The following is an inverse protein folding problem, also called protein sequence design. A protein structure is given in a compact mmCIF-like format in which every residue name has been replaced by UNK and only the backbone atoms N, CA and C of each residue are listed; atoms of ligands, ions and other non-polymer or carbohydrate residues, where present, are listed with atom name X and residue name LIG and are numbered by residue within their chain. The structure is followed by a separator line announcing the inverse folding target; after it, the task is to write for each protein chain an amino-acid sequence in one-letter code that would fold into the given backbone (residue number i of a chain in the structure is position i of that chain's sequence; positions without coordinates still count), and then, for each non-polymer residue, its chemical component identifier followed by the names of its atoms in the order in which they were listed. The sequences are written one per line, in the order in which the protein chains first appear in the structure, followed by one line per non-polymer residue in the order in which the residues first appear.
data_IF_674141640913
#
_entry.id   IF_674141640913
#
_cell.length_a   1.000
_cell.length_b   1.000
_cell.length_c   1.000
_cell.angle_alpha   90.00
_cell.angle_beta   90.00
_cell.angle_gamma   90.00
#
_symmetry.space_group_name_H-M   'P 1'
#
loop_
_entity.id
_entity.type
_entity.pdbx_description
1 polymer ?
#
# COMPACT_ATOMS: atom_id res chain seq x y z
N UNK A 1 9.94 5.90 -0.86
CA UNK A 1 8.79 6.34 -0.64
C UNK A 1 8.80 5.30 0.65
N UNK A 2 7.94 5.37 1.64
CA UNK A 2 7.91 4.18 2.68
C UNK A 2 6.35 4.47 2.80
N UNK A 3 5.48 2.81 2.73
CA UNK A 3 4.67 2.81 2.95
C UNK A 3 3.51 1.81 4.22
N UNK A 4 3.26 2.57 5.10
CA UNK A 4 3.20 1.34 6.32
C UNK A 4 1.59 0.70 6.02
N UNK A 5 1.23 -0.65 5.94
CA UNK A 5 -0.12 -1.17 6.13
C UNK A 5 -0.75 -2.33 6.74
N UNK A 6 -1.60 -2.64 7.28
CA UNK A 6 -1.74 -3.39 8.53
C UNK A 6 -2.92 -4.38 7.46
N UNK A 7 -3.48 -3.97 6.76
CA UNK A 7 -4.25 -5.03 6.03
C UNK A 7 -2.97 -5.91 4.67
N UNK A 8 -2.37 -7.18 5.92
CA UNK A 8 -1.48 -7.94 5.25
C UNK A 8 -1.82 -8.63 3.56
N UNK A 9 -3.55 -9.02 3.30
CA UNK A 9 -4.06 -8.94 2.60
C UNK A 9 -3.58 -8.05 1.07
N UNK A 10 -3.99 -6.91 1.61
CA UNK A 10 -3.68 -5.51 0.86
C UNK A 10 -2.26 -5.10 0.65
N UNK A 11 -1.18 -6.22 1.48
CA UNK A 11 -0.14 -5.69 1.55
C UNK A 11 0.76 -6.50 0.35
N UNK A 12 0.43 -7.79 0.29
CA UNK A 12 0.51 -9.31 -0.47
C UNK A 12 -0.29 -8.58 -2.08
N UNK A 13 -1.27 -8.32 -2.35
CA UNK A 13 -1.89 -7.99 -3.78
C UNK A 13 -0.84 -6.81 -4.31
N UNK A 14 -0.52 -5.63 -3.59
CA UNK A 14 0.04 -5.38 -3.95
C UNK A 14 1.71 -5.65 -4.93
N UNK A 15 2.00 -6.49 -4.46
CA UNK A 15 3.10 -7.17 -5.05
C UNK A 15 3.17 -7.88 -5.63
N UNK A 16 2.26 -8.61 -5.65
CA UNK A 16 1.62 -9.81 -6.94
C UNK A 16 0.24 -9.49 -7.41
N UNK A 17 -0.20 -8.89 -7.88
CA UNK A 17 -1.50 -8.26 -8.10
C UNK A 17 -2.25 -9.37 -9.52
N UNK A 18 -3.43 -9.78 -8.35
CA UNK A 18 -3.97 -10.84 -9.54
C UNK A 18 -5.16 -10.19 -10.48
N UNK A 19 -5.27 -10.46 -11.55
CA UNK A 19 -6.46 -10.11 -12.23
C UNK A 19 -7.61 -10.36 -11.96
N UNK A 20 -8.59 -10.10 -10.86
CA UNK A 20 -9.77 -10.76 -10.56
C UNK A 20 -10.58 -9.09 -10.51
N UNK A 21 -11.81 -9.00 -10.71
CA UNK A 21 -12.62 -8.44 -10.47
C UNK A 21 -13.10 -7.59 -8.63
N UNK A 22 -12.69 -6.23 -8.68
CA UNK A 22 -12.29 -5.55 -7.50
C UNK A 22 -11.26 -5.33 -7.05
N UNK A 23 -9.85 -5.49 -7.64
CA UNK A 23 -8.32 -5.30 -7.67
C UNK A 23 -8.30 -3.61 -8.53
N UNK A 24 -9.19 -3.08 -8.76
CA UNK A 24 -8.54 -2.44 -10.35
C UNK A 24 -7.38 -1.00 -9.42
N UNK A 25 -7.82 -0.78 -7.85
CA UNK A 25 -6.70 0.17 -7.04
C UNK A 25 -5.10 -0.55 -6.94
N UNK A 26 -5.44 -1.60 -6.31
CA UNK A 26 -4.06 -2.57 -6.36
C UNK A 26 -3.39 -2.27 -7.80
N UNK A 27 -3.95 -2.41 -8.97
CA UNK A 27 -3.35 -2.32 -10.51
C UNK A 27 -3.22 -1.55 -11.08
N UNK A 28 -3.64 -0.18 -10.62
CA UNK A 28 -3.53 0.89 -10.67
C UNK A 28 -2.45 1.28 -9.71
N UNK A 29 -2.26 0.85 -8.72
CA UNK A 29 -1.23 1.73 -7.38
C UNK A 29 -0.22 0.86 -8.39
N UNK A 30 0.22 -0.54 -8.30
CA UNK A 30 1.13 -1.21 -8.84
C UNK A 30 1.88 -0.54 -10.40
N UNK A 31 0.76 -0.49 -11.58
CA UNK A 31 1.27 0.34 -12.63
C UNK A 31 1.99 1.67 -12.19
N UNK A 32 1.39 2.40 -11.28
CA UNK A 32 1.83 3.88 -10.88
C UNK A 32 3.71 3.63 -10.08
N UNK A 33 3.41 2.75 -9.40
CA UNK A 33 4.58 2.23 -8.31
C UNK A 33 5.99 1.89 -9.84
N UNK A 34 5.43 0.86 -10.86
CA UNK A 34 6.50 0.58 -11.87
C UNK A 34 6.94 1.97 -12.26
N UNK A 35 6.33 2.80 -13.33
CA UNK A 35 6.06 3.60 -13.12
C UNK A 35 7.40 4.12 -12.96
N UNK A 36 7.07 4.91 -11.58
CA UNK A 36 7.70 5.70 -10.69
C UNK A 36 9.37 5.02 -10.16
N UNK A 37 9.18 3.34 -10.18
CA UNK A 37 10.79 2.83 -9.61
C UNK A 37 11.63 3.12 -11.39
N UNK A 38 10.79 2.86 -12.48
CA UNK A 38 11.16 2.95 -13.93
C UNK A 38 11.94 3.91 -14.38
N UNK A 39 11.36 5.29 -13.68
CA UNK A 39 12.00 6.61 -14.19
C UNK A 39 13.20 6.87 -13.72
N UNK A 40 14.03 6.05 -12.42
CA UNK A 40 14.86 6.76 -11.83
C UNK A 40 15.69 5.06 -11.11
N UNK A 41 16.89 4.97 -11.28
CA UNK A 41 17.14 3.67 -10.69
C UNK A 41 17.49 3.83 -8.80
N UNK A 42 17.58 4.93 -8.36
CA UNK A 42 17.76 5.34 -6.85
C UNK A 42 16.36 5.40 -6.23
N UNK A 43 15.43 5.54 -6.95
CA UNK A 43 13.74 5.35 -6.72
C UNK A 43 13.79 4.15 -6.09
N UNK A 44 13.11 4.13 -4.73
CA UNK A 44 12.85 2.86 -3.88
C UNK A 44 11.31 3.35 -3.34
N UNK A 45 10.70 2.02 -3.37
CA UNK A 45 9.63 2.00 -2.46
C UNK A 45 10.03 0.90 -1.52
N UNK A 46 9.49 1.28 -0.07
CA UNK A 46 9.53 -0.11 0.13
C UNK A 46 7.90 -0.03 1.18
N UNK A 47 7.39 -0.98 1.52
CA UNK A 47 5.66 -1.22 1.64
C UNK A 47 5.89 -2.41 3.16
N UNK A 48 5.83 -2.00 4.13
CA UNK A 48 6.11 -2.70 5.39
C UNK A 48 4.66 -2.67 5.92
N UNK A 49 4.60 -4.12 6.53
CA UNK A 49 3.29 -4.72 7.32
C UNK A 49 3.56 -4.27 8.83
N UNK A 50 2.78 -3.36 9.33
CA UNK A 50 1.88 -3.14 10.82
C UNK A 50 0.98 -3.83 11.40
N UNK A 51 1.07 -3.82 12.78
CA UNK A 51 0.15 -4.27 13.32
C UNK A 51 -1.24 -3.34 13.51
N UNK A 52 -2.19 -3.92 13.67
CA UNK A 52 -3.30 -2.83 13.82
C UNK A 52 -3.65 -2.59 14.80
N UNK A 53 -4.04 -1.50 15.62
CA UNK A 53 -4.91 -1.18 16.97
C UNK A 53 -3.77 -1.40 18.06
N UNK A 54 -2.54 -1.86 17.86
CA UNK A 54 -1.10 -1.23 18.68
C UNK A 54 -0.89 -0.20 19.28
N UNK A 55 -1.48 1.22 19.41
CA UNK A 55 -0.94 2.58 20.08
C UNK A 55 0.00 3.07 18.46
N UNK A 56 -0.01 2.81 17.82
CA UNK A 56 0.77 3.16 16.29
C UNK A 56 -0.09 4.62 15.68
N UNK A 57 0.45 5.81 16.61
CA UNK A 57 -0.29 7.11 15.95
C UNK A 57 -0.61 6.68 14.63
N UNK A 58 0.55 6.51 13.76
CA UNK A 58 0.51 6.91 12.18
C UNK A 58 -1.41 6.14 11.84
N UNK A 59 -0.76 4.56 12.10
CA UNK A 59 -2.04 3.72 11.44
C UNK A 59 -3.13 4.16 12.61
N UNK A 60 -3.41 4.56 12.80
CA UNK A 60 -4.99 4.86 13.65
C UNK A 60 -4.93 5.88 13.57
N UNK A 61 -4.05 7.02 13.12
CA UNK A 61 -4.45 8.19 12.18
C UNK A 61 -5.12 7.57 11.40
N UNK A 62 -4.75 7.01 10.32
CA UNK A 62 -5.23 6.36 8.69
C UNK A 62 -6.31 5.85 9.03
N UNK A 63 -6.77 4.80 9.80
CA UNK A 63 -7.86 3.95 9.71
C UNK A 63 -8.66 4.89 10.03
N UNK A 64 -8.70 6.37 11.19
CA UNK A 64 -9.85 6.98 11.63
C UNK A 64 -10.28 7.59 9.86
N UNK A 65 -8.95 8.14 9.19
CA UNK A 65 -9.48 9.04 8.30
C UNK A 65 -9.74 8.31 6.83
N UNK A 66 -9.53 6.52 6.90
CA UNK A 66 -10.34 5.77 6.23
C UNK A 66 -11.70 5.81 6.21
N UNK A 67 -12.31 5.74 7.87
CA UNK A 67 -13.36 5.25 8.29
C UNK A 67 -14.48 6.85 7.66
N UNK A 68 -13.78 7.81 7.58
CA UNK A 68 -14.56 9.41 7.35
C UNK A 68 -14.77 9.57 5.93
N UNK A 69 -13.94 8.64 4.80
CA UNK A 69 -14.25 8.95 3.01
C UNK A 69 -15.10 7.92 2.91
#
# INVERSE_FOLDING_TARGET
LHFFVDDSSAASTIFNPRPKCGQSFAYSFHQTASRFLDANNEHRISIRWCHSHCGIHGNERADRLAKQA
#
